data_IF_965931133554
#
_entry.id   IF_965931133554
#
_cell.length_a   1.000
_cell.length_b   1.000
_cell.length_c   1.000
_cell.angle_alpha   90.00
_cell.angle_beta   90.00
_cell.angle_gamma   90.00
#
_symmetry.space_group_name_H-M   'P 1'
#
loop_
_entity.id
_entity.type
_entity.pdbx_description
1 polymer ?
#
# COMPACT_ATOMS: atom_id res chain seq x y z
N UNK A 1 24.48 11.16 19.13
CA UNK A 1 23.90 9.58 18.97
C UNK A 1 22.17 9.74 17.72
N UNK A 2 22.10 9.54 17.02
CA UNK A 2 20.91 9.55 16.30
C UNK A 2 20.08 8.65 16.98
N UNK A 3 18.91 9.48 17.84
CA UNK A 3 18.22 8.32 18.82
C UNK A 3 17.17 6.97 18.07
N UNK A 4 17.67 5.88 17.78
CA UNK A 4 17.03 4.83 17.36
C UNK A 4 15.76 5.00 17.61
N UNK A 5 14.59 5.29 16.46
CA UNK A 5 12.92 5.24 16.86
C UNK A 5 12.48 4.15 17.18
N UNK A 6 11.61 4.10 18.42
CA UNK A 6 11.22 3.17 18.97
C UNK A 6 10.30 2.80 17.88
N UNK A 7 10.27 1.07 17.55
CA UNK A 7 8.98 0.75 17.05
C UNK A 7 7.54 1.57 17.19
N UNK A 8 7.07 2.51 18.40
CA UNK A 8 5.84 3.64 18.70
C UNK A 8 6.31 4.41 17.61
N UNK A 9 6.97 5.14 17.56
CA UNK A 9 7.47 6.61 16.84
C UNK A 9 7.68 6.10 15.25
N UNK A 10 8.41 4.74 15.08
CA UNK A 10 7.92 4.14 13.82
C UNK A 10 6.43 4.19 12.92
N UNK A 11 5.83 3.27 14.13
CA UNK A 11 3.82 3.15 13.55
C UNK A 11 3.48 4.63 13.57
N UNK A 12 3.61 5.57 14.19
CA UNK A 12 2.89 6.49 14.44
C UNK A 12 3.33 7.61 13.35
N UNK A 13 4.11 7.95 12.89
CA UNK A 13 5.03 7.97 11.68
C UNK A 13 4.03 7.32 10.52
N UNK A 14 4.90 6.36 10.03
CA UNK A 14 3.58 5.12 8.94
C UNK A 14 1.93 5.34 9.21
N UNK A 15 1.31 5.69 10.17
CA UNK A 15 -0.26 6.11 10.50
C UNK A 15 -0.53 7.58 9.97
N UNK A 16 0.30 8.32 10.35
CA UNK A 16 0.36 9.48 9.61
C UNK A 16 0.22 9.64 8.08
N UNK A 17 1.49 8.84 7.54
CA UNK A 17 1.51 9.05 6.01
C UNK A 17 0.35 8.63 5.06
N UNK A 18 -0.08 7.25 6.04
CA UNK A 18 -0.75 6.17 5.71
C UNK A 18 -2.39 7.41 5.33
N UNK A 19 -2.64 7.65 7.06
CA UNK A 19 -4.04 8.81 6.40
C UNK A 19 -3.98 10.19 5.53
N UNK A 20 -2.17 10.68 5.15
CA UNK A 20 -2.19 11.84 4.31
C UNK A 20 -2.31 11.39 2.79
N UNK A 21 -1.88 9.94 3.08
CA UNK A 21 -2.07 9.47 1.37
C UNK A 21 -3.15 9.00 0.67
N UNK A 22 -3.85 8.19 2.20
CA UNK A 22 -5.65 7.69 1.99
C UNK A 22 -6.44 9.07 1.61
N UNK A 23 -6.27 10.45 1.87
CA UNK A 23 -6.88 11.31 2.08
C UNK A 23 -6.46 11.64 0.65
N UNK A 24 -5.04 12.18 0.08
CA UNK A 24 -4.76 12.39 -1.04
C UNK A 24 -5.67 12.00 -1.96
N UNK A 25 -5.48 10.34 -2.07
CA UNK A 25 -5.31 9.69 -2.94
C UNK A 25 -6.58 9.85 -3.20
N UNK A 26 -8.03 10.04 -2.10
CA UNK A 26 -9.60 10.40 -2.04
C UNK A 26 -10.13 11.43 -2.93
N UNK A 27 -9.11 12.04 -3.37
CA UNK A 27 -9.41 13.47 -4.21
C UNK A 27 -8.93 13.37 -5.41
N UNK A 28 -8.32 12.76 -5.70
CA UNK A 28 -6.81 12.57 -7.32
C UNK A 28 -7.99 11.59 -7.75
N UNK A 29 -8.05 10.59 -7.27
CA UNK A 29 -9.15 9.08 -7.68
C UNK A 29 -10.63 9.17 -7.69
N UNK A 30 -10.96 10.13 -8.80
CA UNK A 30 -11.87 10.47 -8.55
C UNK A 30 -13.13 9.64 -9.44
N UNK A 31 -12.75 8.66 -10.23
CA UNK A 31 -13.55 7.88 -11.12
C UNK A 31 -12.82 6.56 -11.26
N UNK A 32 -13.60 5.61 -11.55
CA UNK A 32 -13.09 3.67 -11.57
C UNK A 32 -12.13 4.09 -12.07
N UNK A 33 -12.05 4.69 -13.46
CA UNK A 33 -11.06 4.81 -14.39
C UNK A 33 -9.25 5.00 -14.04
N UNK A 34 -9.63 6.30 -13.05
CA UNK A 34 -8.06 6.69 -12.35
C UNK A 34 -7.94 5.52 -11.52
N UNK A 35 -8.99 4.71 -10.95
CA UNK A 35 -8.56 3.46 -10.19
C UNK A 35 -7.74 2.11 -10.58
N UNK A 36 -8.27 2.07 -12.06
CA UNK A 36 -7.67 0.82 -12.83
C UNK A 36 -5.98 1.38 -13.29
N UNK A 37 -5.62 2.56 -13.59
CA UNK A 37 -4.47 3.36 -14.28
C UNK A 37 -3.69 3.43 -12.51
N UNK A 38 -3.84 3.53 -11.86
CA UNK A 38 -3.68 3.31 -10.22
C UNK A 38 -2.80 1.79 -9.99
N UNK A 39 -4.42 1.17 -10.08
CA UNK A 39 -3.78 -0.32 -9.67
C UNK A 39 -2.88 -1.27 -10.97
N UNK A 40 -2.95 -0.64 -12.00
CA UNK A 40 -2.03 -0.67 -13.28
C UNK A 40 -0.53 -0.26 -12.77
N UNK A 41 -0.42 0.97 -12.62
CA UNK A 41 0.84 1.93 -12.27
C UNK A 41 1.69 1.04 -11.17
N UNK A 42 0.61 0.89 -9.92
CA UNK A 42 0.80 -0.29 -8.65
C UNK A 42 1.99 -1.36 -9.01
N UNK A 43 1.52 -1.83 -10.32
CA UNK A 43 1.91 -3.17 -11.09
C UNK A 43 1.35 -4.37 -9.26
N UNK A 44 -0.19 -3.94 -9.37
CA UNK A 44 -0.89 -4.95 -8.18
C UNK A 44 -1.35 -6.47 -8.74
N UNK A 45 0.15 -7.00 -9.48
CA UNK A 45 0.65 -8.07 -9.02
C UNK A 45 1.82 -8.20 -7.91
N UNK A 46 1.03 -7.94 -6.92
CA UNK A 46 1.62 -8.27 -5.14
C UNK A 46 0.63 -9.93 -5.46
N UNK A 47 1.62 -10.99 -5.20
CA UNK A 47 2.73 -11.12 -4.68
C UNK A 47 3.86 -11.05 -6.00
N UNK A 48 5.43 -11.05 -6.07
CA UNK A 48 6.31 -11.79 -7.29
C UNK A 48 5.70 -13.49 -7.44
N UNK A 49 5.21 -13.41 -8.75
CA UNK A 49 4.80 -14.91 -9.23
C UNK A 49 6.00 -16.07 -8.60
N UNK A 50 5.12 -17.15 -7.55
CA UNK A 50 5.81 -18.00 -6.82
C UNK A 50 6.60 -18.36 -7.73
N UNK A 51 8.20 -18.04 -7.16
CA UNK A 51 9.43 -18.59 -7.90
C UNK A 51 10.51 -18.68 -6.66
N UNK A 52 10.06 -19.63 -6.15
CA UNK A 52 11.35 -20.80 -5.62
C UNK A 52 12.42 -19.68 -4.69
N UNK A 53 11.42 -19.98 -3.48
CA UNK A 53 12.05 -20.27 -2.31
C UNK A 53 12.95 -21.51 -2.37
N UNK A 54 14.36 -21.49 -3.36
CA UNK A 54 15.28 -22.28 -2.59
C UNK A 54 15.11 -22.69 -1.19
N UNK A 55 15.10 -23.93 -0.68
CA UNK A 55 14.53 -24.28 0.60
C UNK A 55 16.47 -24.31 1.18
N UNK A 56 16.80 -23.10 1.54
CA UNK A 56 18.00 -22.77 1.76
C UNK A 56 18.46 -21.05 1.81
N UNK A 57 17.57 -20.21 0.82
CA UNK A 57 17.63 -18.86 0.54
C UNK A 57 17.02 -18.46 1.99
N UNK A 58 18.35 -17.81 2.85
CA UNK A 58 17.46 -16.61 4.13
C UNK A 58 17.03 -15.66 3.83
N UNK A 59 15.84 -15.21 3.83
CA UNK A 59 15.10 -14.25 3.56
C UNK A 59 15.66 -13.04 3.97
N UNK A 60 16.19 -12.03 2.53
CA UNK A 60 17.06 -11.03 3.19
C UNK A 60 16.01 -9.62 3.45
N UNK A 61 16.25 -8.91 3.97
CA UNK A 61 15.70 -7.65 5.00
C UNK A 61 14.91 -7.17 3.83
N UNK A 62 15.55 -7.00 2.42
CA UNK A 62 15.26 -6.52 1.10
C UNK A 62 13.67 -7.18 1.08
N UNK A 63 13.16 -8.50 0.74
CA UNK A 63 12.62 -8.86 0.38
C UNK A 63 10.68 -8.68 1.23
N UNK A 64 11.87 -8.45 2.77
CA UNK A 64 10.44 -8.14 3.75
C UNK A 64 10.18 -7.21 3.43
N UNK A 65 10.79 -5.58 3.01
CA UNK A 65 10.60 -4.84 3.10
C UNK A 65 9.56 -4.63 2.11
N UNK A 66 9.66 -5.14 0.59
CA UNK A 66 8.98 -4.78 -0.38
C UNK A 66 8.02 -5.55 -0.29
N UNK A 67 7.40 -7.13 0.56
CA UNK A 67 6.46 -7.36 0.37
C UNK A 67 5.48 -6.52 1.67
N UNK A 68 6.00 -5.71 2.41
CA UNK A 68 5.23 -4.95 3.68
C UNK A 68 4.67 -3.80 2.60
N UNK A 69 5.50 -3.44 2.02
CA UNK A 69 5.05 -2.01 1.08
C UNK A 69 4.08 -2.41 0.41
N UNK A 70 4.25 -3.43 -0.51
CA UNK A 70 2.83 -4.21 -1.21
C UNK A 70 1.65 -4.50 -0.63
N UNK A 71 1.70 -4.92 0.63
CA UNK A 71 0.34 -5.32 1.23
C UNK A 71 -0.31 -3.85 1.86
N UNK A 72 0.71 -3.06 1.96
CA UNK A 72 0.21 -1.25 2.54
C UNK A 72 -0.57 -0.87 1.16
N UNK A 73 0.20 -1.14 0.18
CA UNK A 73 -0.55 -0.59 -1.12
C UNK A 73 -1.23 -1.34 -1.53
N UNK A 74 -2.14 -2.74 -1.36
CA UNK A 74 -3.24 -2.94 -1.01
C UNK A 74 -4.39 -2.16 -0.13
N UNK A 75 -4.04 -2.27 0.82
CA UNK A 75 -4.90 -1.65 1.97
C UNK A 75 -5.41 -0.06 1.52
N UNK A 76 -4.29 0.35 0.82
CA UNK A 76 -4.82 1.72 0.21
C UNK A 76 -5.98 1.80 -0.34
N UNK A 77 -5.41 1.05 -1.87
CA UNK A 77 -6.87 0.99 -2.90
C UNK A 77 -8.08 -0.33 -2.30
N UNK A 78 -7.84 -0.66 -1.50
CA UNK A 78 -9.04 -1.13 -1.12
C UNK A 78 -10.20 -0.11 -0.44
N UNK A 79 -9.41 0.87 0.39
CA UNK A 79 -9.86 2.19 0.56
C UNK A 79 -10.47 2.42 -0.26
N UNK A 80 -9.93 3.43 -1.40
CA UNK A 80 -10.24 3.89 -2.51
C UNK A 80 -11.19 3.49 -3.41
N UNK A 81 -11.41 1.85 -3.20
CA UNK A 81 -12.50 1.42 -4.17
C UNK A 81 -14.04 1.19 -3.44
N UNK A 82 -14.10 1.41 -2.22
CA UNK A 82 -14.65 1.91 -1.34
C UNK A 82 -15.34 2.80 -1.08
N UNK A 83 -14.75 3.84 -1.39
CA UNK A 83 -14.91 5.23 -1.41
C UNK A 83 -15.41 5.50 -2.35
N UNK A 84 -14.89 5.00 -3.56
CA UNK A 84 -15.92 5.77 -4.71
C UNK A 84 -17.04 4.74 -4.96
N UNK A 85 -17.75 3.47 -4.19
CA UNK A 85 -18.47 3.28 -4.57
C UNK A 85 -19.45 3.52 -3.32
N UNK A 86 -18.79 3.81 -2.68
CA UNK A 86 -20.56 5.04 -1.48
C UNK A 86 -20.36 6.43 -2.37
N UNK A 87 -19.93 7.10 -2.87
CA UNK A 87 -19.88 8.09 -3.73
C UNK A 87 -20.61 8.27 -4.94
N UNK A 88 -20.24 6.82 -5.51
CA UNK A 88 -21.64 6.27 -6.45
C UNK A 88 -22.87 6.25 -6.26
N UNK A 89 -23.06 5.75 -5.12
CA UNK A 89 -24.41 5.11 -4.50
C UNK A 89 -24.90 6.28 -4.01
N UNK A 90 -24.37 7.44 -3.69
CA UNK A 90 -25.07 8.70 -3.20
C UNK A 90 -25.57 9.74 -4.22
N UNK A 91 -25.74 9.44 -5.55
CA UNK A 91 -25.79 9.98 -6.74
C UNK A 91 -26.36 9.44 -7.89
#
# INVERSE_FOLDING_TARGET
MPGELSATDLEGRLTAHRQILTWLLGRIVVSPDDLKDLKAELDVKLPPPDHQEDPGAIPTIGHAVQTAAGLEARVLIEHLQATLERRQASK
#
